data_IF_915545070201
#
_entry.id   IF_915545070201
#
_cell.length_a   1.000
_cell.length_b   1.000
_cell.length_c   1.000
_cell.angle_alpha   90.00
_cell.angle_beta   90.00
_cell.angle_gamma   90.00
#
_symmetry.space_group_name_H-M   'P 1'
#
loop_
_entity.id
_entity.type
_entity.pdbx_description
1 polymer ?
#
# COMPACT_ATOMS: atom_id res chain seq x y z
N UNK A 1 11.87 -16.02 -9.75
CA UNK A 1 11.33 -14.73 -8.75
C UNK A 1 11.13 -16.27 -7.52
N UNK A 2 11.52 -15.09 -6.51
CA UNK A 2 10.39 -15.22 -4.88
C UNK A 2 9.53 -15.67 -4.89
N UNK A 3 8.67 -17.03 -4.73
CA UNK A 3 7.33 -17.32 -4.43
C UNK A 3 7.07 -16.60 -3.77
N UNK A 4 5.57 -15.91 -3.67
CA UNK A 4 5.13 -14.56 -2.74
C UNK A 4 4.55 -15.78 -1.46
N UNK A 5 4.07 -15.28 -0.56
CA UNK A 5 4.11 -16.12 1.37
C UNK A 5 2.49 -14.91 1.03
N UNK A 6 1.37 -16.31 0.74
CA UNK A 6 -0.18 -15.79 0.88
C UNK A 6 -0.88 -16.63 1.77
N UNK A 7 -1.83 -16.42 2.46
CA UNK A 7 -3.15 -16.96 2.92
C UNK A 7 -4.18 -16.80 2.48
N UNK A 8 -5.19 -17.49 2.11
CA UNK A 8 -6.78 -17.16 2.26
C UNK A 8 -7.33 -17.29 3.32
N UNK A 9 -7.71 -16.36 3.92
CA UNK A 9 -8.71 -16.78 5.09
C UNK A 9 -10.09 -16.66 4.57
N UNK A 10 -10.64 -17.61 4.88
CA UNK A 10 -11.95 -18.34 4.01
C UNK A 10 -13.07 -18.50 5.12
N UNK A 11 -14.12 -17.65 4.97
CA UNK A 11 -15.42 -17.76 5.86
C UNK A 11 -15.89 -19.99 6.02
N UNK A 12 -16.75 -19.54 7.28
CA UNK A 12 -16.75 -20.96 7.63
C UNK A 12 -18.21 -21.17 7.25
N UNK A 13 -18.95 -20.23 6.37
CA UNK A 13 -20.37 -20.11 5.54
C UNK A 13 -19.83 -20.05 4.52
N UNK A 14 -21.22 -19.85 3.19
CA UNK A 14 -20.98 -20.18 1.86
C UNK A 14 -20.12 -18.70 1.88
N UNK A 15 -19.17 -18.62 0.66
CA UNK A 15 -18.23 -17.05 0.23
C UNK A 15 -19.61 -16.22 -1.09
N UNK A 16 -19.52 -15.02 0.10
CA UNK A 16 -20.24 -14.20 -0.67
C UNK A 16 -19.75 -12.95 -1.35
N UNK A 17 -18.49 -12.88 -1.13
CA UNK A 17 -17.49 -11.50 -2.16
C UNK A 17 -16.09 -12.34 -1.93
N UNK A 18 -15.20 -11.93 -2.41
CA UNK A 18 -13.81 -11.95 -2.59
C UNK A 18 -12.89 -10.41 -2.14
N UNK A 19 -11.54 -10.54 -1.22
CA UNK A 19 -10.94 -9.46 -1.37
C UNK A 19 -9.50 -9.71 -1.16
N UNK A 20 -8.64 -9.23 -2.15
CA UNK A 20 -7.43 -9.24 -2.31
C UNK A 20 -6.80 -8.03 -1.27
N UNK A 21 -6.14 -8.04 -0.07
CA UNK A 21 -5.66 -7.30 0.83
C UNK A 21 -3.90 -6.21 0.19
N UNK A 22 -3.45 -5.39 -0.10
CA UNK A 22 -2.29 -4.89 -0.46
C UNK A 22 -1.94 -4.12 0.76
N UNK A 23 -0.88 -5.07 1.34
CA UNK A 23 0.02 -3.87 3.04
C UNK A 23 0.70 -2.86 2.71
N UNK A 24 1.17 -2.35 3.91
CA UNK A 24 1.83 -0.79 3.67
C UNK A 24 3.36 -0.89 3.70
N UNK A 25 3.68 -0.16 3.64
CA UNK A 25 5.21 -0.31 3.77
C UNK A 25 6.12 -1.05 4.60
N UNK A 26 7.14 -1.19 4.80
CA UNK A 26 7.95 -1.90 6.07
C UNK A 26 6.98 -2.51 6.93
N UNK A 27 6.17 -3.35 6.59
CA UNK A 27 5.43 -4.34 7.21
C UNK A 27 4.79 -5.56 6.76
N UNK A 28 4.14 -6.79 6.91
CA UNK A 28 3.78 -7.62 5.90
C UNK A 28 2.36 -8.25 6.67
N UNK A 29 2.01 -8.96 5.23
CA UNK A 29 1.05 -9.64 5.47
C UNK A 29 -0.19 -10.21 7.12
N UNK A 30 1.12 -10.72 7.82
CA UNK A 30 0.67 -11.30 8.99
C UNK A 30 -0.01 -10.15 10.00
N UNK A 31 -0.47 -8.93 9.76
CA UNK A 31 -0.62 -7.94 10.52
C UNK A 31 -2.07 -7.73 10.33
N UNK A 32 -2.57 -7.91 8.84
CA UNK A 32 -3.83 -8.00 8.51
C UNK A 32 -4.95 -9.50 8.94
N UNK A 33 -4.11 -10.48 9.31
CA UNK A 33 -4.84 -11.73 9.68
C UNK A 33 -6.29 -11.17 11.10
N UNK A 34 -6.13 -10.62 11.63
CA UNK A 34 -7.40 -10.21 12.43
C UNK A 34 -8.52 -9.45 11.49
N UNK A 35 -8.08 -8.68 10.92
CA UNK A 35 -9.15 -8.04 9.75
C UNK A 35 -9.07 -8.68 9.16
N UNK A 36 -8.74 -10.14 8.16
CA UNK A 36 -8.97 -10.56 7.33
C UNK A 36 -10.09 -11.76 7.83
N UNK A 37 -10.19 -11.86 9.30
CA UNK A 37 -10.77 -12.96 9.89
C UNK A 37 -11.84 -12.27 10.79
N UNK A 38 -12.52 -10.31 10.69
CA UNK A 38 -13.27 -10.03 10.98
C UNK A 38 -14.20 -10.25 9.73
N UNK A 39 -13.81 -10.16 8.11
CA UNK A 39 -14.43 -9.93 7.00
C UNK A 39 -14.71 -11.40 7.16
N UNK A 40 -14.19 -12.00 7.03
CA UNK A 40 -14.38 -13.55 6.82
C UNK A 40 -15.92 -14.26 7.68
N UNK A 41 -16.26 -13.68 8.62
CA UNK A 41 -16.99 -13.87 9.59
C UNK A 41 -18.65 -13.21 8.68
N UNK A 42 -18.49 -12.53 7.56
CA UNK A 42 -19.17 -11.91 7.27
C UNK A 42 -19.28 -12.19 5.72
N UNK A 43 -19.06 -13.32 5.46
CA UNK A 43 -18.95 -14.30 4.29
C UNK A 43 -17.73 -13.75 3.25
N UNK A 44 -16.71 -13.13 3.60
CA UNK A 44 -16.01 -12.58 2.79
C UNK A 44 -14.76 -13.73 2.77
N UNK A 45 -13.97 -14.14 1.82
CA UNK A 45 -12.79 -14.92 1.30
C UNK A 45 -11.83 -13.77 1.03
N UNK A 46 -10.66 -13.89 2.00
CA UNK A 46 -9.87 -12.41 2.36
C UNK A 46 -8.40 -13.31 1.95
N UNK A 47 -7.88 -12.74 0.73
CA UNK A 47 -6.36 -13.25 0.61
C UNK A 47 -5.47 -12.09 0.59
N UNK A 48 -4.48 -12.53 1.88
CA UNK A 48 -3.63 -11.36 2.34
C UNK A 48 -1.91 -12.21 1.91
N UNK A 49 -1.16 -11.24 1.63
CA UNK A 49 0.15 -11.58 0.83
C UNK A 49 1.36 -10.92 1.16
N UNK A 50 2.44 -11.43 1.26
CA UNK A 50 3.74 -10.48 1.60
C UNK A 50 4.15 -9.63 0.30
N UNK A 51 3.96 -8.34 -0.05
CA UNK A 51 4.73 -8.17 -1.27
C UNK A 51 6.36 -8.16 -1.31
N UNK A 52 6.31 -7.74 -2.84
CA UNK A 52 8.36 -8.62 -3.22
C UNK A 52 8.91 -7.39 -2.13
N UNK A 53 9.81 -7.86 -0.95
CA UNK A 53 10.95 -7.27 -0.52
C UNK A 53 10.12 -7.06 1.01
N UNK A 54 9.34 -7.27 1.20
CA UNK A 54 8.82 -7.67 2.29
C UNK A 54 8.02 -9.23 2.87
N UNK A 55 8.15 -9.39 4.41
CA UNK A 55 7.95 -10.59 5.24
C UNK A 55 9.01 -11.47 5.28
N UNK A 56 8.50 -12.50 5.75
CA UNK A 56 9.53 -13.74 6.02
C UNK A 56 10.49 -14.07 4.64
N UNK A 57 9.30 -14.42 3.81
CA UNK A 57 10.17 -15.14 2.09
C UNK A 57 11.09 -13.81 1.63
N UNK A 58 11.22 -12.96 2.10
CA UNK A 58 12.45 -11.79 1.44
C UNK A 58 13.29 -11.16 3.17
N UNK A 59 13.06 -11.65 4.20
CA UNK A 59 13.77 -11.31 5.46
C UNK A 59 15.33 -10.79 5.35
N UNK A 60 15.87 -11.96 4.20
CA UNK A 60 17.51 -11.38 4.11
C UNK A 60 17.77 -9.95 3.01
N UNK A 61 16.66 -9.67 2.80
CA UNK A 61 16.17 -9.07 1.38
C UNK A 61 15.45 -7.93 1.71
N UNK A 62 14.94 -7.30 3.09
CA UNK A 62 13.67 -6.33 3.06
C UNK A 62 13.69 -5.27 2.68
N UNK A 63 13.49 -4.49 1.79
CA UNK A 63 13.11 -3.35 1.74
C UNK A 63 13.82 -2.88 0.00
N UNK A 64 14.10 -4.58 -0.70
CA UNK A 64 14.89 -4.44 -2.02
C UNK A 64 13.87 -5.23 -2.88
N UNK A 65 13.22 -4.71 -3.93
CA UNK A 65 12.18 -5.18 -5.01
C UNK A 65 12.56 -5.80 -6.01
N UNK A 66 13.64 -5.00 -6.71
CA UNK A 66 14.05 -5.67 -8.04
C UNK A 66 15.37 -4.91 -8.17
N UNK A 67 16.44 -4.92 -9.09
CA UNK A 67 17.63 -4.08 -9.54
C UNK A 67 17.14 -3.01 -10.36
N UNK A 68 15.41 -3.38 -11.43
CA UNK A 68 15.48 -2.53 -12.16
C UNK A 68 13.71 -2.71 -12.35
N UNK A 69 12.97 -1.84 -11.76
CA UNK A 69 11.36 -1.66 -12.32
C UNK A 69 10.86 -2.00 -10.89
N UNK A 70 11.40 -2.32 -9.68
CA UNK A 70 10.56 -2.47 -8.53
C UNK A 70 9.28 -2.34 -8.46
N UNK A 71 9.36 -1.21 -8.82
CA UNK A 71 7.74 -0.46 -8.91
C UNK A 71 6.51 -1.33 -9.79
N UNK A 72 7.13 -1.99 -11.09
CA UNK A 72 6.49 -3.10 -11.97
C UNK A 72 6.52 -4.09 -11.00
N UNK A 73 7.37 -4.53 -10.16
CA UNK A 73 7.80 -6.14 -9.97
C UNK A 73 6.50 -5.64 -8.70
N UNK A 74 6.04 -4.84 -7.94
CA UNK A 74 4.71 -4.89 -6.93
C UNK A 74 4.00 -4.61 -7.88
N UNK A 75 3.53 -3.76 -8.56
CA UNK A 75 2.77 -4.13 -9.64
C UNK A 75 1.95 -5.36 -10.44
N UNK A 76 2.91 -6.01 -10.32
CA UNK A 76 2.48 -7.36 -10.83
C UNK A 76 2.29 -8.52 -10.16
N UNK A 77 3.12 -8.48 -8.80
CA UNK A 77 2.83 -8.93 -7.28
C UNK A 77 1.12 -9.13 -7.03
N UNK A 78 0.69 -7.68 -7.02
CA UNK A 78 -1.32 -7.13 -7.36
C UNK A 78 -1.64 -8.60 -8.59
N UNK A 79 -1.35 -7.86 -10.04
CA UNK A 79 -2.34 -9.09 -10.74
C UNK A 79 -2.30 -10.43 -10.22
N UNK A 80 -0.70 -10.89 -9.99
CA UNK A 80 -1.03 -12.80 -9.93
C UNK A 80 -1.91 -12.89 -8.69
N UNK A 81 -2.15 -12.20 -7.38
CA UNK A 81 -2.94 -12.57 -6.18
C UNK A 81 -4.15 -12.11 -6.78
N UNK A 82 -4.42 -11.13 -7.44
CA UNK A 82 -5.98 -11.26 -8.12
C UNK A 82 -6.55 -12.09 -8.91
N UNK A 83 -5.54 -12.39 -9.99
CA UNK A 83 -5.88 -13.62 -10.87
C UNK A 83 -5.87 -14.68 -9.83
N UNK A 84 -5.37 -15.05 -8.79
CA UNK A 84 -5.62 -16.23 -8.07
C UNK A 84 -6.44 -16.76 -7.35
N UNK A 85 -7.22 -15.72 -6.81
CA UNK A 85 -8.26 -15.41 -6.28
C UNK A 85 -9.18 -15.23 -6.99
N UNK A 86 -9.34 -14.89 -7.78
CA UNK A 86 -10.66 -14.94 -8.71
C UNK A 86 -10.64 -16.15 -9.83
N UNK A 87 -9.66 -16.92 -9.71
CA UNK A 87 -9.88 -18.47 -10.44
C UNK A 87 -10.30 -19.41 -9.25
N UNK A 88 -10.10 -19.25 -8.04
CA UNK A 88 -11.15 -20.03 -7.24
C UNK A 88 -12.24 -19.60 -6.58
N UNK A 89 -13.20 -18.21 -7.08
CA UNK A 89 -14.25 -17.93 -6.37
C UNK A 89 -14.93 -17.10 -8.00
N UNK A 90 -15.22 -17.67 -9.20
CA UNK A 90 -15.80 -16.73 -10.53
C UNK A 90 -16.73 -16.31 -10.20
N UNK A 91 -17.40 -16.74 -9.25
CA UNK A 91 -19.04 -16.18 -9.60
C UNK A 91 -19.61 -15.59 -8.18
N UNK A 92 -18.75 -14.77 -7.69
CA UNK A 92 -18.91 -14.11 -6.34
C UNK A 92 -18.38 -12.41 -6.72
N UNK A 93 -18.79 -11.70 -6.23
CA UNK A 93 -18.00 -10.08 -6.70
C UNK A 93 -16.45 -9.78 -5.80
N UNK A 94 -16.14 -9.18 -6.07
CA UNK A 94 -14.57 -8.90 -5.96
C UNK A 94 -14.02 -7.88 -5.58
N UNK A 95 -13.25 -7.57 -4.34
CA UNK A 95 -13.21 -6.26 -4.38
C UNK A 95 -11.49 -6.34 -4.20
N UNK A 96 -11.02 -5.26 -3.63
CA UNK A 96 -9.12 -4.86 -3.77
C UNK A 96 -9.06 -3.94 -2.73
N UNK A 97 -8.15 -3.98 -1.58
CA UNK A 97 -7.94 -3.37 -0.73
C UNK A 97 -6.74 -2.92 -1.01
N UNK A 98 -5.95 -1.35 -0.15
CA UNK A 98 -4.85 -1.34 -0.36
C UNK A 98 -4.96 -0.45 0.80
N UNK A 99 -3.81 -0.52 1.91
CA UNK A 99 -3.33 0.19 2.69
C UNK A 99 -2.10 0.65 2.31
N UNK A 100 -1.95 2.40 2.95
CA UNK A 100 -0.71 3.23 2.88
C UNK A 100 -0.17 3.26 1.22
N UNK A 101 1.34 2.77 1.61
CA UNK A 101 2.01 2.20 -0.56
C UNK A 101 1.17 1.14 -1.02
N UNK A 102 0.30 0.24 -0.17
CA UNK A 102 -0.60 -0.47 -0.69
C UNK A 102 -2.04 0.20 -1.91
N UNK A 103 -2.11 1.25 -1.22
CA UNK A 103 -2.93 1.75 -1.89
C UNK A 103 -2.29 2.70 -2.78
N UNK A 104 -1.12 3.25 -2.82
CA UNK A 104 -0.59 3.51 -4.08
C UNK A 104 0.09 2.37 -5.15
N UNK A 105 0.11 1.12 -4.68
CA UNK A 105 0.44 0.04 -5.59
C UNK A 105 -1.07 0.13 -6.51
N UNK A 106 -2.29 -0.18 -5.95
CA UNK A 106 -3.87 -0.34 -5.98
C UNK A 106 -4.14 0.45 -6.95
N UNK A 107 -3.88 1.78 -6.76
CA UNK A 107 -4.22 3.21 -7.79
C UNK A 107 -3.29 2.79 -8.87
N UNK A 108 -2.04 2.54 -9.38
CA UNK A 108 -1.77 2.24 -10.72
C UNK A 108 -1.82 0.84 -11.28
N UNK A 109 -2.24 -0.24 -10.11
CA UNK A 109 -2.79 -1.35 -11.34
C UNK A 109 -4.33 -1.02 -11.56
N UNK A 110 -4.99 0.02 -11.46
CA UNK A 110 -6.18 0.40 -11.64
C UNK A 110 -5.70 0.63 -13.47
N UNK A 111 -4.83 1.53 -13.81
CA UNK A 111 -4.42 1.55 -14.83
C UNK A 111 -4.45 0.57 -15.97
N UNK A 112 -4.40 -0.99 -15.09
CA UNK A 112 -4.38 -2.22 -16.40
C UNK A 112 -5.79 -3.14 -15.98
N UNK A 113 -6.13 -2.81 -14.72
CA UNK A 113 -7.28 -3.90 -14.66
C UNK A 113 -8.46 -3.27 -13.34
N UNK A 114 -9.37 -2.88 -13.62
CA UNK A 114 -10.46 -1.79 -12.89
C UNK A 114 -11.60 -3.08 -12.91
N UNK A 115 -12.08 -4.24 -13.22
CA UNK A 115 -12.86 -5.26 -13.20
C UNK A 115 -12.95 -5.37 -11.80
N UNK A 116 -13.38 -4.96 -11.00
CA UNK A 116 -13.88 -5.19 -10.21
C UNK A 116 -15.52 -4.65 -9.15
N UNK A 117 -15.85 -5.51 -8.13
CA UNK A 117 -16.64 -4.87 -7.73
C UNK A 117 -16.83 -3.29 -6.59
N UNK A 118 -15.35 -3.57 -6.19
CA UNK A 118 -15.49 -2.11 -5.16
C UNK A 118 -13.85 -1.98 -4.67
N UNK A 119 -13.15 -0.86 -4.88
CA UNK A 119 -12.06 -0.35 -4.31
C UNK A 119 -11.51 0.38 -3.04
N UNK A 120 -10.89 -0.44 -2.31
CA UNK A 120 -10.86 0.45 -0.76
C UNK A 120 -9.24 0.89 -0.53
N UNK A 121 -8.84 2.21 -0.61
CA UNK A 121 -8.08 2.78 -0.25
C UNK A 121 -7.89 3.60 1.26
N UNK A 122 -7.23 2.69 1.93
CA UNK A 122 -7.17 3.18 3.57
C UNK A 122 -5.55 3.83 3.53
N UNK A 123 -5.62 4.98 4.47
CA UNK A 123 -4.25 5.92 4.51
C UNK A 123 -3.69 6.02 3.25
N UNK A 124 -4.27 6.47 2.60
CA UNK A 124 -3.74 6.86 1.37
C UNK A 124 -2.97 8.00 0.32
N UNK A 125 -1.93 7.56 0.57
CA UNK A 125 -0.59 8.77 0.65
C UNK A 125 -0.93 9.67 -0.92
N UNK A 126 -0.97 11.08 -0.91
CA UNK A 126 -0.79 11.53 -1.64
C UNK A 126 0.32 11.95 -2.70
N UNK A 127 -0.15 12.72 -4.06
CA UNK A 127 1.44 12.92 -4.92
C UNK A 127 1.79 14.04 -4.41
N UNK A 128 3.60 13.75 -4.50
CA UNK A 128 4.31 14.48 -3.67
C UNK A 128 4.87 14.99 -5.28
N UNK A 129 5.32 16.49 -5.16
CA UNK A 129 6.11 17.18 -6.36
C UNK A 129 7.27 17.02 -6.24
N UNK A 130 7.57 16.86 -4.94
CA UNK A 130 9.23 16.27 -4.52
C UNK A 130 9.65 14.92 -5.25
N UNK A 131 8.68 14.06 -5.39
CA UNK A 131 9.08 12.33 -5.28
C UNK A 131 9.76 12.25 -7.05
N UNK A 132 9.70 12.59 -7.90
CA UNK A 132 10.69 12.66 -8.61
C UNK A 132 12.01 13.66 -8.92
N UNK A 133 12.59 14.54 -8.04
CA UNK A 133 14.02 14.97 -7.61
C UNK A 133 14.36 13.26 -6.33
N UNK A 134 13.41 12.76 -5.64
CA UNK A 134 13.74 12.16 -4.82
C UNK A 134 14.22 10.55 -5.74
N UNK A 135 13.66 10.31 -6.56
CA UNK A 135 13.72 9.20 -7.38
C UNK A 135 14.88 9.26 -8.49
N UNK A 136 15.41 10.54 -8.95
CA UNK A 136 16.31 11.01 -9.82
C UNK A 136 17.59 10.82 -8.49
N UNK A 137 17.96 11.12 -7.09
CA UNK A 137 18.69 11.48 -5.85
C UNK A 137 18.88 9.69 -5.28
N UNK A 138 17.94 9.01 -5.79
CA UNK A 138 18.14 7.58 -5.49
C UNK A 138 19.01 6.74 -6.31
N UNK A 139 18.11 7.19 -7.78
CA UNK A 139 18.84 6.36 -8.92
C UNK A 139 20.19 6.70 -9.09
N UNK A 140 20.51 7.78 -8.61
CA UNK A 140 22.40 8.79 -8.50
C UNK A 140 23.17 7.66 -7.43
N UNK A 141 21.99 7.06 -6.02
CA UNK A 141 22.59 6.54 -5.02
C UNK A 141 22.79 5.30 -5.84
N UNK A 142 21.77 5.06 -6.03
CA UNK A 142 22.46 3.14 -6.36
C UNK A 142 23.15 2.81 -7.68
N UNK A 143 23.43 3.79 -8.17
CA UNK A 143 24.62 3.57 -9.50
C UNK A 143 25.91 3.73 -8.80
N UNK A 144 26.02 4.41 -7.59
CA UNK A 144 27.38 4.56 -6.63
C UNK A 144 27.40 3.68 -5.54
N UNK A 145 26.43 3.11 -4.73
CA UNK A 145 26.73 2.36 -3.57
C UNK A 145 25.91 0.70 -4.04
N UNK A 146 25.30 0.85 -5.24
CA UNK A 146 24.76 -0.34 -5.34
C UNK A 146 22.98 -0.31 -4.60
N UNK A 147 22.17 -1.27 -5.72
CA UNK A 147 20.89 -0.90 -5.46
C UNK A 147 20.93 -1.58 -4.02
N UNK A 148 21.08 -2.16 -3.24
CA UNK A 148 21.18 -2.82 -1.82
C UNK A 148 21.46 -2.25 -1.26
N UNK A 149 22.18 -1.08 -1.05
CA UNK A 149 22.96 0.01 0.22
C UNK A 149 21.21 0.52 0.67
N UNK A 150 21.38 1.07 1.73
CA UNK A 150 20.17 1.58 3.19
C UNK A 150 20.99 2.89 3.02
N UNK A 151 20.81 4.06 2.19
CA UNK A 151 21.36 5.70 2.75
C UNK A 151 20.14 6.38 3.45
N UNK A 152 20.27 6.81 4.91
CA UNK A 152 19.52 7.12 5.77
C UNK A 152 18.98 8.77 5.59
N UNK A 153 19.24 9.27 3.85
CA UNK A 153 18.67 10.88 3.69
C UNK A 153 17.41 10.13 2.69
N UNK A 154 17.47 8.95 2.02
CA UNK A 154 16.58 8.39 1.31
C UNK A 154 15.46 8.03 2.29
N UNK A 155 15.78 7.25 3.06
CA UNK A 155 14.85 7.05 4.67
C UNK A 155 14.10 8.23 5.03
N UNK A 156 14.77 9.37 5.24
CA UNK A 156 14.40 10.40 5.87
C UNK A 156 13.54 11.38 4.61
N UNK A 157 13.76 11.44 3.58
CA UNK A 157 12.78 11.54 2.42
C UNK A 157 11.52 11.10 1.98
N UNK A 158 11.60 9.94 2.46
CA UNK A 158 10.35 8.77 2.38
C UNK A 158 9.29 8.81 3.71
N UNK A 159 9.80 8.77 4.70
CA UNK A 159 9.21 8.28 6.23
C UNK A 159 9.36 9.35 7.23
N UNK A 160 10.60 10.61 7.43
CA UNK A 160 10.78 10.95 8.02
C UNK A 160 10.34 12.27 8.56
N UNK A 161 9.01 12.92 7.70
CA UNK A 161 8.40 14.34 7.83
C UNK A 161 7.12 13.20 8.79
N UNK A 162 6.65 12.02 8.80
CA UNK A 162 5.42 11.36 9.21
C UNK A 162 5.92 11.51 11.10
N UNK A 163 6.98 10.92 11.78
CA UNK A 163 7.08 11.17 12.74
C UNK A 163 7.31 12.97 13.66
N UNK A 164 7.30 13.62 12.71
CA UNK A 164 7.28 14.95 12.95
C UNK A 164 5.92 15.59 13.24
N UNK A 165 4.87 14.65 12.38
CA UNK A 165 3.95 15.48 12.37
C UNK A 165 2.85 14.93 13.70
N UNK A 166 3.96 14.58 14.28
CA UNK A 166 2.91 13.71 15.96
C UNK A 166 3.80 14.42 16.99
N UNK A 167 2.87 15.64 17.38
CA UNK A 167 3.41 15.87 18.97
C UNK A 167 3.39 15.14 20.25
N UNK A 168 4.24 15.56 20.52
CA UNK A 168 4.90 14.57 22.16
C UNK A 168 4.72 13.02 21.24
N UNK A 169 5.91 12.46 20.26
CA UNK A 169 6.13 11.37 19.88
C UNK A 169 6.67 10.73 20.91
N UNK A 170 6.39 9.57 21.45
CA UNK A 170 6.95 8.93 22.04
C UNK A 170 7.99 8.19 21.31
N UNK A 171 7.79 7.37 20.38
CA UNK A 171 8.17 6.25 19.35
C UNK A 171 8.53 6.89 17.93
N UNK A 172 9.62 6.60 17.11
CA UNK A 172 9.41 7.10 15.63
C UNK A 172 8.33 6.99 14.85
N UNK A 173 7.74 5.77 15.78
CA UNK A 173 6.14 5.30 14.70
C UNK A 173 4.91 5.29 15.04
N UNK A 174 4.87 6.49 16.30
CA UNK A 174 4.08 6.89 16.84
C UNK A 174 2.62 7.12 15.81
N UNK A 175 3.32 7.87 14.77
CA UNK A 175 2.34 8.42 13.62
C UNK A 175 1.66 7.08 13.08
N UNK A 176 1.63 5.75 13.48
CA UNK A 176 1.29 4.64 12.73
C UNK A 176 -0.48 4.57 13.29
N UNK A 177 -0.61 4.54 14.77
CA UNK A 177 -1.60 4.38 15.21
C UNK A 177 -1.58 4.98 16.65
N UNK A 178 -2.82 5.31 16.77
CA UNK A 178 -3.19 6.32 18.22
C UNK A 178 -3.00 5.00 19.59
N UNK A 179 -3.11 3.63 18.99
CA UNK A 179 -3.63 2.43 20.15
C UNK A 179 -2.07 1.88 20.20
N UNK A 180 -1.54 2.53 21.46
CA UNK A 180 0.03 2.15 21.82
C UNK A 180 0.45 0.46 21.65
N UNK A 181 -0.78 -0.29 21.53
CA UNK A 181 -0.43 -2.11 21.47
C UNK A 181 -0.01 -2.17 19.61
N UNK A 182 -0.59 -1.44 18.81
CA UNK A 182 -0.36 -1.72 17.53
C UNK A 182 0.97 -1.05 17.19
N UNK A 183 1.32 -0.25 18.26
CA UNK A 183 3.31 0.64 17.84
C UNK A 183 3.78 -0.23 18.52
N UNK A 184 3.61 -0.55 19.72
CA UNK A 184 4.87 -1.67 20.28
C UNK A 184 4.53 -2.99 19.44
N UNK A 185 3.60 -3.80 19.34
CA UNK A 185 3.77 -5.23 18.01
C UNK A 185 4.57 -4.28 16.73
N UNK A 186 4.32 -3.05 16.31
CA UNK A 186 5.14 -2.93 15.07
C UNK A 186 6.85 -3.10 15.17
N UNK A 187 7.29 -2.10 16.55
CA UNK A 187 8.52 -2.22 17.06
C UNK A 187 9.27 -3.26 17.61
N UNK A 188 8.18 -4.33 17.84
CA UNK A 188 8.69 -5.94 18.54
C UNK A 188 8.38 -6.99 17.30
N UNK A 189 8.48 -6.36 16.11
CA UNK A 189 8.09 -7.09 15.04
C UNK A 189 9.45 -7.16 13.88
N UNK A 190 10.47 -8.22 13.62
CA UNK A 190 11.55 -7.89 13.34
C UNK A 190 11.77 -7.64 11.47
N UNK A 191 10.39 -8.13 11.01
CA UNK A 191 10.17 -8.20 9.88
C UNK A 191 9.55 -6.34 9.36
N UNK A 192 8.75 -5.58 9.98
CA UNK A 192 8.61 -4.38 10.35
C UNK A 192 9.58 -3.20 10.34
N UNK A 193 9.40 -2.30 10.10
CA UNK A 193 10.27 -1.20 10.13
C UNK A 193 11.50 -0.99 9.34
N UNK A 194 11.77 -2.12 8.88
CA UNK A 194 13.25 -1.84 7.89
C UNK A 194 13.30 -1.05 6.90
N UNK A 195 14.30 0.08 6.47
CA UNK A 195 14.55 0.96 5.90
C UNK A 195 14.84 0.31 4.28
N UNK A 196 13.90 1.01 3.68
CA UNK A 196 14.24 0.05 2.04
C UNK A 196 15.83 0.83 1.77
N UNK A 197 16.16 -0.18 0.88
CA UNK A 197 16.98 -0.19 -0.04
C UNK A 197 17.48 1.20 -0.92
N UNK A 198 18.36 1.65 -1.46
CA UNK A 198 18.38 2.58 -2.13
C UNK A 198 17.23 2.64 -3.74
N UNK A 199 17.79 1.28 -4.21
CA UNK A 199 16.56 0.57 -5.19
C UNK A 199 14.96 0.68 -4.39
N UNK A 200 14.80 0.15 -3.29
CA UNK A 200 13.29 0.18 -3.08
C UNK A 200 12.90 1.75 -2.57
N UNK A 201 13.18 2.78 -2.61
CA UNK A 201 13.86 4.34 -2.50
C UNK A 201 12.91 4.74 -3.58
N UNK A 202 14.09 4.41 -4.73
CA UNK A 202 13.74 4.80 -5.92
C UNK A 202 12.43 4.35 -6.42
N UNK A 203 11.92 3.19 -6.36
CA UNK A 203 10.69 2.57 -6.58
C UNK A 203 9.53 2.96 -6.15
N UNK A 204 9.60 3.43 -5.06
CA UNK A 204 8.69 4.06 -3.65
C UNK A 204 8.39 5.31 -4.59
N UNK A 205 9.55 6.55 -5.23
CA UNK A 205 9.37 7.38 -5.69
C UNK A 205 9.28 7.56 -6.57
N UNK A 206 9.37 6.72 -7.39
CA UNK A 206 8.60 6.42 -8.85
C UNK A 206 6.90 6.16 -8.70
N UNK A 207 6.71 5.28 -7.91
CA UNK A 207 5.21 5.12 -7.77
C UNK A 207 4.70 6.24 -7.52
N UNK A 208 5.22 6.86 -6.37
CA UNK A 208 4.34 8.65 -5.91
C UNK A 208 4.41 9.60 -7.26
N UNK A 209 5.68 10.29 -7.98
CA UNK A 209 5.43 10.68 -9.19
C UNK A 209 4.65 9.81 -9.96
N UNK A 210 4.49 9.05 -10.46
CA UNK A 210 3.17 8.27 -11.37
C UNK A 210 1.25 8.22 -10.84
N UNK A 211 1.67 8.65 -9.50
CA UNK A 211 0.25 8.99 -8.79
C UNK A 211 -0.82 9.60 -9.78
N UNK A 212 -0.30 11.46 -10.81
CA UNK A 212 -0.77 11.92 -11.31
C UNK A 212 -0.56 11.65 -13.04
N UNK A 213 -0.13 10.56 -13.20
CA UNK A 213 -0.14 9.69 -14.56
C UNK A 213 -1.64 10.17 -15.43
N UNK A 214 -2.10 10.52 -16.33
CA UNK A 214 -3.21 10.56 -16.93
C UNK A 214 -3.00 9.11 -17.45
N UNK A 215 -4.67 8.20 -17.34
CA UNK A 215 -5.06 7.26 -17.81
C UNK A 215 -6.37 7.47 -17.69
N UNK A 216 -7.38 6.08 -18.84
CA UNK A 216 -8.66 6.31 -18.81
C UNK A 216 -9.22 4.83 -18.24
N UNK A 217 -10.09 5.32 -17.59
CA UNK A 217 -10.98 4.37 -16.67
C UNK A 217 -11.42 3.61 -17.19
N UNK A 218 -11.54 2.04 -17.47
CA UNK A 218 -12.23 0.78 -18.34
C UNK A 218 -13.67 0.65 -17.62
N UNK A 219 -13.71 0.99 -16.44
CA UNK A 219 -15.26 1.11 -15.41
C UNK A 219 -15.24 2.08 -14.78
N UNK A 220 -16.00 3.53 -15.81
CA UNK A 220 -16.14 4.81 -14.80
C UNK A 220 -17.22 4.49 -13.57
N UNK A 221 -17.75 3.86 -13.32
CA UNK A 221 -18.87 3.32 -12.33
C UNK A 221 -18.17 2.96 -11.32
N UNK A 222 -16.90 1.86 -11.40
CA UNK A 222 -15.96 1.32 -10.15
C UNK A 222 -16.50 2.02 -8.79
N UNK A 223 -16.79 1.55 -8.04
CA UNK A 223 -17.08 2.03 -6.64
C UNK A 223 -15.95 2.15 -6.18
N UNK A 224 -14.98 3.47 -5.60
CA UNK A 224 -14.09 3.33 -5.06
C UNK A 224 -13.93 4.23 -3.07
N UNK A 225 -13.56 3.44 -2.42
CA UNK A 225 -13.74 4.09 -0.87
C UNK A 225 -12.56 4.28 -1.03
N UNK A 226 -12.24 5.70 -0.63
CA UNK A 226 -11.12 6.52 0.57
C UNK A 226 -11.47 6.06 2.21
N UNK A 227 -10.69 5.89 2.80
CA UNK A 227 -10.89 5.74 4.59
C UNK A 227 -9.42 6.03 5.32
N UNK A 228 -9.48 7.09 5.56
CA UNK A 228 -8.56 7.63 6.46
C UNK A 228 -8.53 8.40 7.91
N UNK A 229 -7.38 8.46 8.85
CA UNK A 229 -7.78 8.92 10.02
C UNK A 229 -7.78 10.35 9.43
N UNK A 230 -8.23 11.47 10.82
CA UNK A 230 -8.50 12.95 10.75
C UNK A 230 -6.44 13.48 11.15
N UNK A 231 -5.73 12.22 11.82
CA UNK A 231 -4.73 12.78 12.07
C UNK A 231 -4.05 12.22 11.23
N UNK A 232 -3.78 11.30 10.43
CA UNK A 232 -3.15 10.26 9.21
C UNK A 232 -2.25 11.90 8.75
N UNK A 233 -0.75 11.67 8.96
CA UNK A 233 -0.11 12.50 7.88
C UNK A 233 -0.01 12.13 6.99
N UNK A 234 0.11 10.60 6.57
CA UNK A 234 0.33 9.90 5.25
C UNK A 234 -0.38 10.66 4.04
N UNK A 235 -1.98 11.42 4.33
CA UNK A 235 -2.80 11.60 3.36
C UNK A 235 -2.27 13.06 2.94
N UNK A 236 -1.52 13.40 3.48
CA UNK A 236 -1.34 15.15 3.11
C UNK A 236 -2.08 15.93 3.65
N UNK A 237 -3.50 14.88 4.51
CA UNK A 237 -4.48 16.13 5.24
C UNK A 237 -5.92 16.38 4.53
N UNK A 238 -6.61 17.04 4.41
CA UNK A 238 -7.86 17.09 3.40
C UNK A 238 -7.51 17.50 1.88
N UNK A 239 -6.29 18.48 1.41
CA UNK A 239 -6.17 18.84 0.67
C UNK A 239 -5.62 17.85 -0.10
N UNK A 240 -4.66 16.98 -0.01
CA UNK A 240 -3.87 15.33 -0.13
C UNK A 240 -5.40 14.67 -0.73
N UNK A 241 -5.82 14.86 0.48
CA UNK A 241 -7.57 13.46 -0.29
C UNK A 241 -8.35 13.86 -1.49
N UNK A 242 -8.34 15.84 -1.50
CA UNK A 242 -9.36 15.94 -2.52
C UNK A 242 -8.12 16.12 -3.87
N UNK A 243 -6.81 16.38 -3.49
CA UNK A 243 -5.80 15.79 -4.97
C UNK A 243 -6.13 14.36 -5.28
N UNK A 244 -5.74 13.50 -4.54
CA UNK A 244 -6.05 12.22 -4.69
C UNK A 244 -7.75 11.40 -5.47
N UNK A 245 -8.79 11.98 -5.03
CA UNK A 245 -10.07 11.68 -5.60
C UNK A 245 -10.13 12.60 -6.87
N UNK A 246 -9.51 13.89 -7.03
CA UNK A 246 -9.84 14.90 -8.02
C UNK A 246 -8.71 13.84 -9.16
N UNK A 247 -7.68 13.35 -8.92
CA UNK A 247 -6.91 12.95 -10.09
C UNK A 247 -7.81 11.35 -10.42
N UNK A 248 -8.43 10.49 -9.61
CA UNK A 248 -8.65 9.23 -9.86
C UNK A 248 -10.30 10.29 -10.84
N UNK A 249 -10.45 10.96 -10.59
CA UNK A 249 -12.16 11.75 -11.09
C UNK A 249 -11.32 12.06 -12.38
N UNK A 250 -10.40 12.57 -12.86
CA UNK A 250 -10.23 13.09 -14.22
C UNK A 250 -9.77 12.11 -14.96
N UNK A 251 -9.43 10.76 -14.24
CA UNK A 251 -9.27 9.91 -14.84
C UNK A 251 -10.17 8.47 -15.63
N UNK A 252 -11.31 9.38 -15.05
CA UNK A 252 -12.69 9.34 -15.36
C UNK A 252 -13.71 8.16 -14.00
N UNK A 253 -13.03 8.21 -12.82
CA UNK A 253 -14.01 7.11 -11.95
C UNK A 253 -15.11 8.00 -11.94
N UNK A 254 -16.53 8.09 -11.56
CA UNK A 254 -17.37 8.45 -11.36
C UNK A 254 -18.16 8.49 -9.54
N UNK A 255 -18.01 7.39 -8.99
CA UNK A 255 -18.07 6.84 -7.75
C UNK A 255 -17.12 6.87 -7.00
N UNK A 256 -16.53 7.69 -6.00
CA UNK A 256 -15.55 8.00 -5.37
C UNK A 256 -16.61 8.24 -3.87
N UNK A 257 -16.47 7.63 -2.90
CA UNK A 257 -16.75 8.38 -1.66
C UNK A 257 -15.31 8.08 -0.21
N UNK A 258 -15.75 9.53 0.69
CA UNK A 258 -14.44 8.87 1.16
C UNK A 258 -14.80 8.84 2.77
N UNK A 259 -14.24 8.56 3.78
CA UNK A 259 -14.75 8.10 4.99
C UNK A 259 -13.24 8.96 5.90
N UNK A 260 -13.76 10.18 6.83
CA UNK A 260 -12.75 10.50 8.04
C UNK A 260 -13.22 10.23 9.03
N UNK A 261 -11.72 9.52 9.85
CA UNK A 261 -12.52 9.07 11.08
C UNK A 261 -11.97 9.97 12.17
N UNK A 262 -12.66 10.55 12.98
CA UNK A 262 -12.14 11.52 14.03
C UNK A 262 -11.23 10.74 15.15
N UNK A 263 -9.91 10.92 15.55
CA UNK A 263 -9.05 11.11 16.56
C UNK A 263 -8.54 9.44 16.20
N UNK A 264 -8.04 9.33 14.57
CA UNK A 264 -7.65 7.70 14.17
C UNK A 264 -6.62 8.57 13.20
N UNK A 265 -5.44 7.59 13.01
CA UNK A 265 -4.17 7.71 12.34
C UNK A 265 -4.02 6.99 11.47
#
# INVERSE_FOLDING_TARGET
MTELIYKIIKPETEVRATLVCVHGMQEHHARYISFARELSKQGIAVLIYDLPGHGEAFKDELGYFADRNGDEVLIQSVDTMVKKLHAEYTHVPHFLFGHSMGSIIVRLYLERNDNFAGVILCGAPNYQPAAGFGQKLAQLLVKMKGPKAKTKLLTALSVGSFSKAVKNAKTPVDWLSYNEENVKQFLNDELCGVPFTDAGNRDLFTMVSHLHHPFTAKNPSLPILFISGEDDPCTGGTLGLVDSISTLQKNGYANIENITFPKMR
#
